data_IF_248781318862
#
_entry.id   IF_248781318862
#
_cell.length_a   1.000
_cell.length_b   1.000
_cell.length_c   1.000
_cell.angle_alpha   90.00
_cell.angle_beta   90.00
_cell.angle_gamma   90.00
#
_symmetry.space_group_name_H-M   'P 1'
#
loop_
_entity.id
_entity.type
_entity.pdbx_description
1 polymer ?
#
# COMPACT_ATOMS: atom_id res chain seq x y z
N UNK A 1 -14.52 49.76 -44.76
CA UNK A 1 -15.14 49.24 -43.32
C UNK A 1 -14.75 47.79 -43.28
N UNK A 2 -14.24 47.62 -41.85
CA UNK A 2 -13.63 46.89 -41.41
C UNK A 2 -14.41 45.58 -41.40
N UNK A 3 -13.58 44.65 -40.45
CA UNK A 3 -14.05 43.29 -39.77
C UNK A 3 -14.28 42.21 -40.60
N UNK A 4 -14.59 41.00 -40.46
CA UNK A 4 -13.27 40.29 -39.08
C UNK A 4 -13.53 38.88 -39.47
N UNK A 5 -12.37 37.64 -39.40
CA UNK A 5 -12.21 36.83 -39.01
C UNK A 5 -12.82 35.78 -38.40
N UNK A 6 -13.26 34.62 -38.54
CA UNK A 6 -13.51 33.66 -37.15
C UNK A 6 -12.74 32.81 -37.56
N UNK A 7 -11.43 32.39 -36.93
CA UNK A 7 -11.27 31.38 -36.67
C UNK A 7 -11.59 30.75 -35.12
N UNK A 8 -12.40 29.60 -35.10
CA UNK A 8 -12.35 28.75 -34.22
C UNK A 8 -11.10 28.45 -33.77
N UNK A 9 -10.54 28.58 -32.47
CA UNK A 9 -9.74 28.15 -31.72
C UNK A 9 -10.30 26.83 -30.86
N UNK A 10 -9.90 25.28 -31.24
CA UNK A 10 -10.48 24.64 -29.72
C UNK A 10 -9.75 24.56 -28.69
N UNK A 11 -9.93 25.08 -28.02
CA UNK A 11 -9.41 25.11 -26.34
C UNK A 11 -9.40 23.26 -25.52
N UNK A 12 -8.13 22.81 -25.94
CA UNK A 12 -7.94 21.68 -25.59
C UNK A 12 -7.76 21.77 -23.64
N UNK A 13 -8.93 22.02 -22.86
CA UNK A 13 -8.88 21.85 -21.75
C UNK A 13 -7.93 20.42 -21.45
N UNK A 14 -6.83 20.68 -20.71
CA UNK A 14 -5.79 19.67 -20.38
C UNK A 14 -6.60 19.58 -18.45
N UNK A 15 -7.69 19.61 -18.12
CA UNK A 15 -8.14 18.93 -16.63
C UNK A 15 -6.72 18.39 -16.24
N UNK A 16 -5.68 19.31 -16.03
CA UNK A 16 -4.31 18.81 -14.75
C UNK A 16 -5.25 17.97 -13.91
N UNK A 17 -5.10 16.34 -13.68
CA UNK A 17 -5.29 16.02 -12.61
C UNK A 17 -4.59 16.50 -11.46
N UNK A 18 -5.35 17.44 -10.47
CA UNK A 18 -4.68 17.67 -9.08
C UNK A 18 -4.79 16.32 -8.21
N UNK A 19 -3.90 15.78 -8.42
CA UNK A 19 -3.36 14.60 -6.94
C UNK A 19 -4.04 16.04 -5.68
N UNK A 20 -4.98 15.23 -5.61
CA UNK A 20 -5.31 16.10 -4.03
C UNK A 20 -4.38 15.03 -2.75
N UNK A 21 -3.05 16.07 -2.47
CA UNK A 21 -2.43 15.97 -1.67
C UNK A 21 -3.70 15.61 -0.15
N UNK A 22 -4.31 14.41 0.59
CA UNK A 22 -5.03 14.37 1.47
C UNK A 22 -3.79 15.72 2.93
N UNK A 23 -4.58 16.08 3.33
CA UNK A 23 -3.39 17.01 4.54
C UNK A 23 -3.04 15.85 5.36
N UNK A 24 -2.16 15.60 5.77
CA UNK A 24 -1.63 14.36 6.89
C UNK A 24 -2.44 15.09 8.16
N UNK A 25 -3.15 13.86 8.89
CA UNK A 25 -4.33 13.85 10.22
C UNK A 25 -3.01 14.71 11.11
N UNK A 26 -3.96 15.50 12.28
CA UNK A 26 -3.30 16.01 12.67
C UNK A 26 -2.79 14.98 13.90
N UNK A 27 -2.77 13.56 14.48
CA UNK A 27 -2.78 12.95 15.23
C UNK A 27 -1.39 12.48 14.50
N UNK A 28 -0.98 12.12 13.49
CA UNK A 28 0.11 11.56 13.04
C UNK A 28 1.34 13.02 13.27
N UNK A 29 1.23 14.09 13.07
CA UNK A 29 1.76 14.90 13.60
C UNK A 29 2.34 15.31 15.14
N UNK A 30 1.49 14.54 15.68
CA UNK A 30 1.45 14.16 17.12
C UNK A 30 2.22 13.71 17.74
N UNK A 31 2.64 12.62 17.29
CA UNK A 31 2.95 10.88 17.34
C UNK A 31 5.04 11.01 16.88
N UNK A 32 5.10 11.44 15.96
CA UNK A 32 6.09 11.52 14.75
C UNK A 32 7.23 11.96 15.96
N UNK A 33 8.17 11.42 16.00
CA UNK A 33 9.43 11.60 17.01
C UNK A 33 10.62 12.15 16.39
N UNK A 34 10.17 11.63 15.01
CA UNK A 34 11.30 11.94 13.83
C UNK A 34 11.23 12.67 12.35
N UNK A 35 11.80 13.42 11.87
CA UNK A 35 11.20 14.20 10.73
C UNK A 35 11.55 13.05 9.20
N UNK A 36 12.48 12.30 9.58
CA UNK A 36 12.71 11.42 9.07
C UNK A 36 11.56 9.84 8.38
N UNK A 37 11.12 9.65 9.58
CA UNK A 37 9.85 8.74 10.07
C UNK A 37 9.04 8.88 9.28
N UNK A 38 8.32 10.45 9.77
CA UNK A 38 7.22 10.88 9.14
C UNK A 38 7.52 11.32 7.70
N UNK A 39 8.75 11.55 7.13
CA UNK A 39 8.84 11.94 5.81
C UNK A 39 8.69 10.49 4.99
N UNK A 40 9.15 9.34 5.27
CA UNK A 40 8.95 8.07 4.87
C UNK A 40 7.65 7.99 5.27
N UNK A 41 6.53 8.41 6.39
CA UNK A 41 5.31 7.61 6.30
C UNK A 41 4.57 8.73 5.99
N UNK A 42 4.99 9.69 5.41
CA UNK A 42 4.45 10.67 4.18
C UNK A 42 4.59 9.68 2.81
N UNK A 43 5.71 9.49 2.41
CA UNK A 43 5.86 8.26 1.30
C UNK A 43 4.97 6.86 1.35
N UNK A 44 4.83 6.52 2.56
CA UNK A 44 3.85 5.32 2.60
C UNK A 44 2.54 5.67 3.20
N UNK A 45 2.51 6.49 3.39
CA UNK A 45 1.03 7.58 3.10
C UNK A 45 -0.28 7.04 4.04
N UNK A 46 0.39 6.70 5.52
CA UNK A 46 -0.83 6.85 6.55
C UNK A 46 -1.72 7.76 6.88
N UNK A 47 -2.78 7.63 6.22
CA UNK A 47 -3.62 7.45 7.41
C UNK A 47 -4.09 6.32 7.79
N UNK A 48 -3.11 6.19 9.47
CA UNK A 48 -3.02 5.14 10.35
C UNK A 48 -4.32 5.59 11.46
N UNK A 49 -5.78 5.35 11.27
CA UNK A 49 -6.82 5.72 12.48
C UNK A 49 -6.33 5.00 13.55
N UNK A 50 -5.26 4.54 14.14
CA UNK A 50 -5.08 3.52 15.20
C UNK A 50 -5.06 4.65 16.04
N UNK A 51 -5.79 3.83 17.47
CA UNK A 51 -5.58 4.50 19.15
C UNK A 51 -3.73 4.14 19.87
N UNK A 52 -3.62 2.78 18.99
CA UNK A 52 -2.34 2.26 19.11
C UNK A 52 -1.46 2.64 18.17
N UNK A 53 0.23 2.15 18.63
CA UNK A 53 1.00 2.21 17.85
C UNK A 53 0.87 1.53 16.90
N UNK A 54 1.63 1.97 15.40
CA UNK A 54 1.52 1.50 14.09
C UNK A 54 3.00 0.63 14.29
N UNK A 55 3.35 -0.54 14.03
CA UNK A 55 4.48 -0.98 13.49
C UNK A 55 4.79 -1.74 12.55
N UNK A 56 4.91 -1.51 11.68
CA UNK A 56 5.31 -1.72 10.04
C UNK A 56 5.38 -3.12 9.67
N UNK A 57 5.91 -3.87 10.48
CA UNK A 57 6.71 -5.17 10.32
C UNK A 57 5.47 -6.32 10.87
N UNK A 58 4.65 -6.08 11.46
CA UNK A 58 3.70 -6.82 12.22
C UNK A 58 2.23 -6.96 11.27
N UNK A 59 3.52 -7.90 10.13
CA UNK A 59 2.39 -8.31 8.55
C UNK A 59 1.32 -8.89 9.34
N UNK A 60 0.89 -9.05 10.50
CA UNK A 60 -0.68 -10.18 10.69
C UNK A 60 -1.79 -9.15 10.97
N UNK A 61 -1.53 -7.83 11.51
CA UNK A 61 -2.38 -6.73 11.82
C UNK A 61 -1.86 -5.81 10.33
N UNK A 62 -1.33 -5.96 9.68
CA UNK A 62 -1.05 -4.70 8.46
C UNK A 62 -0.49 -6.00 7.48
N UNK A 63 -1.91 -6.42 6.40
CA UNK A 63 -1.73 -7.52 5.39
C UNK A 63 -1.59 -6.41 4.76
N UNK A 64 -1.51 -5.88 4.12
CA UNK A 64 -0.92 -4.66 3.28
C UNK A 64 0.73 -4.16 3.46
N UNK A 65 1.42 -4.69 4.06
CA UNK A 65 3.07 -4.48 4.57
C UNK A 65 3.56 -6.07 4.54
N UNK A 66 4.55 -6.27 3.94
CA UNK A 66 5.76 -7.15 3.87
C UNK A 66 6.89 -6.71 4.96
N UNK A 67 7.85 -7.68 5.97
CA UNK A 67 9.11 -7.62 6.77
C UNK A 67 9.95 -7.68 5.74
N UNK A 68 11.01 -7.34 5.80
CA UNK A 68 12.16 -7.27 5.18
C UNK A 68 12.97 -7.14 6.19
N UNK A 69 13.97 -8.68 6.23
CA UNK A 69 14.53 -8.96 7.41
C UNK A 69 16.28 -8.80 6.89
N UNK A 70 17.00 -8.20 7.62
CA UNK A 70 18.42 -8.10 7.00
C UNK A 70 19.43 -8.93 8.49
N UNK A 71 20.55 -9.34 7.82
CA UNK A 71 21.37 -9.70 8.87
C UNK A 71 22.83 -9.42 8.60
N UNK A 72 24.21 -9.40 9.00
CA UNK A 72 25.05 -9.62 8.91
C UNK A 72 26.06 -9.86 10.44
N UNK A 73 27.16 -10.89 9.87
CA UNK A 73 27.67 -11.45 10.98
C UNK A 73 29.51 -11.11 10.79
N UNK A 74 30.07 -10.78 11.38
CA UNK A 74 31.56 -10.34 11.19
C UNK A 74 32.27 -9.35 10.40
N UNK A 75 30.82 -8.79 9.83
CA UNK A 75 31.08 -7.77 8.63
C UNK A 75 31.82 -8.81 7.16
N UNK A 76 31.06 -10.22 7.34
CA UNK A 76 31.60 -10.56 6.20
C UNK A 76 30.25 -11.54 5.31
N UNK A 77 29.52 -11.94 6.24
CA UNK A 77 28.43 -11.93 6.24
C UNK A 77 27.19 -11.84 5.99
N UNK A 78 26.26 -11.78 5.13
CA UNK A 78 25.09 -10.85 4.80
C UNK A 78 23.97 -11.72 4.16
N UNK A 79 22.79 -11.48 5.04
CA UNK A 79 21.45 -12.34 5.06
C UNK A 79 20.60 -11.51 4.62
N UNK A 80 19.37 -11.58 3.89
CA UNK A 80 18.04 -11.16 3.64
C UNK A 80 17.09 -12.39 3.52
N UNK A 81 15.93 -11.49 4.06
CA UNK A 81 14.57 -12.62 3.34
C UNK A 81 13.58 -11.58 3.31
N UNK A 82 11.99 -11.50 2.51
CA UNK A 82 11.06 -11.02 2.57
C UNK A 82 10.07 -12.20 3.11
N UNK A 83 9.39 -11.22 4.19
CA UNK A 83 7.55 -12.34 4.64
C UNK A 83 6.88 -11.70 4.19
N UNK A 84 5.27 -11.75 3.87
CA UNK A 84 4.48 -11.08 4.02
C UNK A 84 3.59 -12.06 4.72
N UNK A 85 2.07 -11.64 4.84
CA UNK A 85 0.72 -12.36 5.15
C UNK A 85 0.72 -13.54 4.10
N UNK A 86 -0.01 -14.37 4.75
CA UNK A 86 -0.11 -15.67 3.79
C UNK A 86 0.69 -16.81 3.91
N UNK A 87 1.84 -16.40 4.63
CA UNK A 87 3.26 -17.35 4.50
C UNK A 87 3.81 -17.43 3.38
N UNK A 88 3.41 -16.48 3.12
CA UNK A 88 4.88 -15.80 1.98
C UNK A 88 6.01 -15.94 2.70
N UNK A 89 7.10 -16.65 2.35
CA UNK A 89 8.85 -16.23 2.84
C UNK A 89 9.33 -16.76 1.71
N UNK A 90 10.28 -15.46 1.24
CA UNK A 90 11.71 -15.73 0.13
C UNK A 90 12.79 -15.71 0.65
N UNK A 91 13.44 -16.33 1.23
CA UNK A 91 14.54 -16.06 1.35
C UNK A 91 15.19 -15.42 0.26
N UNK A 92 16.35 -14.46 0.15
CA UNK A 92 17.18 -14.02 -0.68
C UNK A 92 18.31 -14.59 -0.43
N UNK A 93 18.57 -15.16 -1.65
CA UNK A 93 19.82 -16.04 -2.43
C UNK A 93 20.87 -15.79 -1.58
N UNK A 94 21.87 -16.32 -0.92
CA UNK A 94 23.16 -16.14 -0.02
C UNK A 94 23.84 -17.44 -1.17
N UNK A 95 23.63 -16.70 -2.34
CA UNK A 95 25.08 -17.93 -3.12
C UNK A 95 26.49 -17.09 -2.82
N UNK A 96 27.17 -17.61 -2.21
CA UNK A 96 28.70 -17.68 -2.36
C UNK A 96 29.28 -17.07 -3.45
N UNK A 97 28.46 -16.46 -3.86
CA UNK A 97 29.38 -15.72 -5.29
C UNK A 97 28.27 -14.39 -5.91
N UNK A 98 27.57 -14.13 -5.13
CA UNK A 98 26.32 -12.84 -5.51
C UNK A 98 25.80 -12.40 -4.11
N UNK A 99 25.87 -12.16 -2.95
CA UNK A 99 26.56 -10.75 -2.49
C UNK A 99 27.93 -10.11 -2.99
N UNK A 100 28.20 -9.89 -4.34
CA UNK A 100 29.12 -9.56 -4.88
C UNK A 100 29.61 -7.73 -3.70
N UNK A 101 28.76 -7.80 -2.89
CA UNK A 101 28.88 -6.40 -2.43
C UNK A 101 28.45 -6.48 -0.74
N UNK A 102 28.49 -7.59 0.08
CA UNK A 102 28.40 -8.04 1.41
C UNK A 102 30.26 -7.21 1.88
N UNK A 103 29.90 -5.62 1.83
CA UNK A 103 31.27 -4.42 1.87
C UNK A 103 30.45 -3.61 2.17
N UNK A 104 31.15 -2.66 2.59
CA UNK A 104 30.82 -1.27 2.99
C UNK A 104 30.56 -0.46 1.75
N UNK A 105 29.74 0.13 1.62
CA UNK A 105 29.40 1.08 0.25
C UNK A 105 28.51 -0.28 -0.83
N UNK A 106 28.35 -1.50 -0.98
CA UNK A 106 28.34 -2.31 -1.82
C UNK A 106 26.47 -2.26 -1.70
N UNK A 107 25.92 -2.05 -3.13
CA UNK A 107 24.48 -2.36 -3.03
C UNK A 107 24.35 -3.36 -3.82
N UNK A 108 23.32 -3.99 -2.83
CA UNK A 108 22.74 -5.69 -3.34
C UNK A 108 21.32 -5.48 -3.61
N UNK A 109 20.82 -5.97 -5.31
CA UNK A 109 19.42 -5.43 -5.80
C UNK A 109 18.60 -6.86 -5.91
N UNK A 110 17.71 -6.31 -5.80
CA UNK A 110 16.77 -8.16 -5.27
C UNK A 110 15.41 -7.13 -5.98
N UNK A 111 14.93 -8.40 -6.53
CA UNK A 111 13.10 -8.44 -6.98
C UNK A 111 12.51 -9.48 -6.47
N UNK A 112 10.87 -8.37 -5.45
CA UNK A 112 10.19 -9.70 -5.07
C UNK A 112 9.14 -9.07 -5.56
N UNK A 113 8.17 -10.82 -5.99
CA UNK A 113 7.19 -10.31 -6.74
C UNK A 113 5.32 -9.56 -6.07
N UNK A 114 5.93 -9.11 -4.54
CA UNK A 114 4.66 -8.83 -3.21
C UNK A 114 5.36 -7.15 -3.25
N UNK A 115 6.56 -7.02 -3.38
CA UNK A 115 7.73 -5.44 -3.06
C UNK A 115 8.65 -4.55 -4.09
N UNK A 116 8.09 -5.63 -5.07
CA UNK A 116 8.98 -5.30 -6.70
C UNK A 116 10.71 -4.93 -6.04
N UNK A 117 10.88 -4.30 -7.01
CA UNK A 117 12.54 -3.87 -7.40
C UNK A 117 13.23 -3.58 -5.62
N UNK A 118 14.64 -3.74 -5.18
CA UNK A 118 14.70 -3.40 -3.88
C UNK A 118 16.24 -3.39 -3.97
N UNK A 119 16.73 -2.49 -3.11
CA UNK A 119 18.80 -2.73 -2.91
C UNK A 119 18.67 -2.66 -0.97
N UNK A 120 19.65 -3.48 -1.04
CA UNK A 120 20.45 -2.68 0.36
C UNK A 120 21.51 -2.62 0.23
N UNK A 121 22.33 -1.62 1.13
CA UNK A 121 23.39 -0.99 1.50
C UNK A 121 24.02 -1.36 2.51
N UNK A 122 25.04 -1.24 3.12
CA UNK A 122 25.85 -1.32 4.26
C UNK A 122 26.62 -0.08 4.30
N UNK A 123 25.98 0.75 4.76
CA UNK A 123 26.92 2.38 4.69
C UNK A 123 28.35 2.40 5.45
N UNK A 124 28.10 1.62 6.19
CA UNK A 124 29.56 1.76 7.36
C UNK A 124 30.31 0.27 8.04
N UNK A 125 31.22 0.55 8.24
CA UNK A 125 31.77 -1.06 9.07
C UNK A 125 32.13 -0.33 10.59
N UNK A 126 31.80 -0.97 11.34
CA UNK A 126 32.12 -0.97 12.75
C UNK A 126 31.22 0.42 13.16
N UNK A 127 30.01 0.99 12.86
CA UNK A 127 29.15 2.17 12.69
C UNK A 127 29.44 2.96 14.11
N UNK A 128 29.40 3.59 14.82
CA UNK A 128 29.08 4.61 15.93
C UNK A 128 27.94 3.73 16.42
N UNK A 129 28.12 3.40 17.82
CA UNK A 129 26.93 2.97 18.69
C UNK A 129 26.92 1.67 18.05
N UNK A 130 26.78 1.04 16.83
CA UNK A 130 26.79 -0.27 16.55
C UNK A 130 27.59 -1.36 16.63
N UNK A 131 28.62 -0.81 16.68
CA UNK A 131 29.96 -2.36 17.41
C UNK A 131 30.57 -2.77 16.03
N UNK A 132 30.92 -3.90 15.77
CA UNK A 132 31.88 -4.54 15.23
C UNK A 132 30.88 -5.10 13.73
N UNK A 133 31.43 -5.09 12.64
CA UNK A 133 30.89 -5.82 11.46
C UNK A 133 30.22 -4.38 10.55
N UNK A 134 29.50 -4.84 9.31
CA UNK A 134 28.64 -4.32 8.35
C UNK A 134 27.75 -3.41 9.30
N UNK A 135 27.49 -2.00 9.39
CA UNK A 135 26.57 -1.82 10.54
C UNK A 135 25.42 -0.50 9.19
N UNK A 136 24.64 0.30 10.10
CA UNK A 136 24.07 1.44 8.83
C UNK A 136 23.06 0.66 7.62
N UNK A 137 22.36 -0.10 7.80
CA UNK A 137 22.27 -0.28 6.49
C UNK A 137 20.95 0.47 5.89
N UNK A 138 20.83 0.75 4.26
CA UNK A 138 20.09 1.85 3.24
C UNK A 138 18.99 0.69 2.82
N UNK A 139 17.81 1.00 3.03
CA UNK A 139 16.81 -0.14 2.38
C UNK A 139 16.68 1.41 1.31
N UNK A 140 16.27 0.87 -0.16
CA UNK A 140 15.58 1.44 -1.68
C UNK A 140 14.89 0.40 -1.58
N UNK A 141 13.75 1.17 -2.38
CA UNK A 141 12.38 0.62 -3.23
C UNK A 141 12.12 1.20 -4.18
N UNK A 142 11.92 0.73 -5.31
CA UNK A 142 11.81 1.07 -6.62
C UNK A 142 10.00 1.52 -6.27
N UNK A 143 9.16 1.24 -5.90
CA UNK A 143 8.13 1.55 -5.73
C UNK A 143 7.84 1.98 -4.57
N UNK A 144 8.36 2.49 -3.53
CA UNK A 144 8.48 3.45 -2.59
C UNK A 144 9.50 4.51 -2.84
N UNK A 145 8.54 5.93 -3.06
CA UNK A 145 9.69 7.40 -3.17
C UNK A 145 11.11 7.25 -4.29
N UNK A 146 10.71 6.01 -5.23
CA UNK A 146 11.53 5.77 -6.29
C UNK A 146 13.14 6.13 -6.03
N UNK A 147 13.54 4.87 -5.39
CA UNK A 147 14.86 4.60 -4.64
C UNK A 147 15.24 5.58 -3.70
N UNK A 148 14.15 6.23 -3.02
CA UNK A 148 14.70 6.70 -1.80
C UNK A 148 15.38 6.49 -0.56
N UNK A 149 16.32 6.66 -0.09
CA UNK A 149 17.18 5.70 0.77
C UNK A 149 16.18 6.27 2.40
N UNK A 150 15.92 4.76 2.34
CA UNK A 150 15.45 4.47 3.67
C UNK A 150 16.74 4.14 4.55
N UNK A 151 16.77 5.37 5.98
CA UNK A 151 18.04 4.36 6.66
C UNK A 151 17.59 3.78 8.25
N UNK A 152 17.60 2.52 8.04
CA UNK A 152 17.43 1.64 8.77
C UNK A 152 17.76 1.92 9.82
N UNK A 153 19.15 1.90 10.36
CA UNK A 153 19.38 1.88 11.75
C UNK A 153 18.57 3.05 12.56
N UNK A 154 18.57 4.22 11.65
CA UNK A 154 17.74 5.48 12.15
C UNK A 154 16.40 5.44 12.71
N UNK A 155 15.96 4.50 12.05
CA UNK A 155 14.59 4.20 11.98
C UNK A 155 14.47 2.97 13.18
N UNK A 156 15.40 2.31 13.12
CA UNK A 156 15.06 1.09 14.08
C UNK A 156 15.36 1.58 15.83
N UNK A 157 16.14 2.86 16.00
CA UNK A 157 16.53 3.25 16.98
C UNK A 157 15.55 3.97 17.62
N UNK A 158 14.22 4.43 16.74
CA UNK A 158 13.18 4.94 17.59
C UNK A 158 12.25 4.20 18.31
N UNK A 159 12.53 2.59 17.85
CA UNK A 159 11.50 1.98 18.71
C UNK A 159 12.43 0.92 20.07
N UNK A 160 11.56 1.47 21.16
CA UNK A 160 12.41 1.01 21.83
C UNK A 160 11.50 0.03 22.87
N UNK A 161 11.52 -1.83 22.22
CA UNK A 161 10.61 -2.24 23.46
C UNK A 161 10.37 -2.28 24.92
N UNK A 162 11.48 -1.78 25.64
CA UNK A 162 11.65 -1.63 26.97
C UNK A 162 10.76 -0.50 27.42
N UNK A 163 10.93 0.41 26.55
CA UNK A 163 10.11 1.66 27.39
C UNK A 163 8.51 1.37 27.25
N UNK A 164 7.78 2.22 28.23
CA UNK A 164 5.98 1.61 28.64
C UNK A 164 5.30 3.06 27.65
N UNK A 165 5.86 3.61 27.00
CA UNK A 165 5.21 4.36 25.45
C UNK A 165 5.44 3.55 24.30
N UNK A 166 5.03 2.45 24.44
CA UNK A 166 4.70 1.56 23.05
C UNK A 166 4.05 2.42 22.33
N UNK A 167 2.99 3.37 22.74
CA UNK A 167 1.94 3.55 22.20
C UNK A 167 2.32 4.75 21.23
N UNK A 168 3.05 5.41 21.27
CA UNK A 168 3.80 6.80 20.03
C UNK A 168 4.00 6.48 19.05
N UNK A 169 3.64 5.40 18.56
CA UNK A 169 4.29 4.75 17.01
C UNK A 169 3.50 5.63 15.99
N UNK A 170 3.81 5.94 14.58
CA UNK A 170 4.21 4.62 13.96
C UNK A 170 5.96 4.32 14.03
N UNK A 171 6.35 3.17 14.08
CA UNK A 171 7.22 2.76 13.85
C UNK A 171 7.84 1.65 12.60
N UNK A 172 8.97 2.15 11.69
CA UNK A 172 8.69 1.34 10.43
C UNK A 172 10.08 0.47 10.69
N UNK A 173 11.25 0.18 10.99
CA UNK A 173 12.03 -0.70 11.69
C UNK A 173 12.26 -0.96 13.08
N UNK A 174 13.14 -2.18 13.26
CA UNK A 174 13.34 -2.54 14.53
C UNK A 174 14.48 -3.16 14.18
N UNK A 175 15.37 -3.29 15.04
CA UNK A 175 16.52 -4.32 15.27
C UNK A 175 16.48 -5.15 16.25
N UNK A 176 17.00 -6.32 16.38
CA UNK A 176 16.79 -7.56 17.11
C UNK A 176 17.77 -7.37 18.72
N UNK A 177 16.58 -7.23 19.46
CA UNK A 177 17.17 -7.58 20.91
C UNK A 177 17.60 -9.05 21.13
N UNK A 178 18.86 -9.43 21.46
CA UNK A 178 19.80 -10.37 21.88
C UNK A 178 19.43 -10.53 22.99
N UNK A 179 18.60 -11.52 23.62
CA UNK A 179 18.38 -12.20 25.20
C UNK A 179 19.82 -12.75 25.51
N UNK A 180 20.39 -12.31 26.29
CA UNK A 180 22.06 -12.58 26.81
C UNK A 180 21.38 -12.85 28.07
N UNK A 181 21.10 -14.43 28.39
CA UNK A 181 20.90 -14.45 29.87
C UNK A 181 21.12 -13.46 31.30
N UNK A 182 19.89 -12.34 30.97
CA UNK A 182 19.20 -11.31 32.05
C UNK A 182 20.04 -10.31 32.22
N UNK A 183 20.78 -10.02 30.57
CA UNK A 183 21.22 -8.65 30.34
C UNK A 183 20.33 -8.35 29.02
N UNK A 184 20.15 -7.34 28.87
CA UNK A 184 19.64 -6.77 27.33
C UNK A 184 20.73 -6.00 26.67
N UNK A 185 21.10 -7.40 25.80
CA UNK A 185 22.79 -6.85 24.93
C UNK A 185 21.78 -5.79 23.62
N UNK A 186 22.28 -5.07 23.82
CA UNK A 186 22.59 -3.59 22.49
C UNK A 186 23.45 -4.45 21.74
N UNK A 187 22.72 -4.09 20.37
CA UNK A 187 23.31 -4.61 19.03
C UNK A 187 24.59 -3.77 18.74
N UNK A 188 24.88 -3.09 19.47
CA UNK A 188 26.30 -2.65 19.62
C UNK A 188 26.94 -3.87 20.00
N UNK A 189 26.97 -4.40 20.89
CA UNK A 189 27.43 -5.27 21.54
C UNK A 189 27.90 -6.88 20.85
N UNK A 190 27.09 -7.05 19.61
CA UNK A 190 26.53 -8.43 19.49
C UNK A 190 27.30 -8.14 18.00
N UNK A 191 28.48 -9.20 17.46
CA UNK A 191 29.09 -9.70 16.55
C UNK A 191 28.02 -9.55 15.16
N UNK A 192 26.44 -10.73 15.86
CA UNK A 192 25.63 -10.69 14.40
C UNK A 192 24.67 -9.22 14.74
N UNK A 193 24.30 -8.91 13.77
CA UNK A 193 23.89 -7.66 13.83
C UNK A 193 22.35 -7.53 12.77
N UNK A 194 21.12 -7.69 13.19
CA UNK A 194 20.01 -7.45 12.19
C UNK A 194 19.01 -6.33 12.43
N UNK A 195 18.42 -6.55 12.06
CA UNK A 195 17.03 -5.30 11.17
C UNK A 195 15.86 -6.05 10.47
N UNK A 196 14.81 -5.73 11.01
CA UNK A 196 13.82 -5.95 9.94
C UNK A 196 13.10 -4.70 9.90
N UNK A 197 12.43 -4.53 8.91
CA UNK A 197 11.65 -3.46 8.67
C UNK A 197 10.45 -3.68 7.68
N UNK A 198 9.28 -3.02 8.08
CA UNK A 198 7.82 -3.33 7.22
C UNK A 198 8.14 -2.28 6.19
N UNK A 199 7.82 -2.86 4.90
CA UNK A 199 7.22 -2.10 3.43
C UNK A 199 6.15 -2.67 3.15
N UNK A 200 5.81 -1.57 2.34
CA UNK A 200 4.23 -1.56 1.23
C UNK A 200 4.58 -3.14 0.56
N UNK A 201 3.50 -3.82 0.41
CA UNK A 201 3.14 -4.20 -0.80
C UNK A 201 2.96 -3.71 -2.18
N UNK A 202 3.30 -3.95 -3.57
CA UNK A 202 2.89 -3.46 -4.50
C UNK A 202 1.57 -3.43 -5.08
N UNK A 203 1.25 -2.16 -5.22
CA UNK A 203 -0.31 -1.94 -5.25
C UNK A 203 -1.91 -2.08 -4.27
N UNK A 204 -1.01 -2.87 -3.21
CA UNK A 204 -1.73 -3.07 -1.77
C UNK A 204 -2.01 -1.74 -1.38
N UNK A 205 -2.37 -0.41 -1.97
CA UNK A 205 -2.32 1.02 -1.74
C UNK A 205 -3.47 1.36 -0.02
N UNK A 206 -3.35 0.29 0.77
CA UNK A 206 -4.22 0.94 2.01
C UNK A 206 -4.20 2.20 3.17
N UNK A 207 -5.13 3.20 2.09
CA UNK A 207 -4.77 4.38 2.64
C UNK A 207 -3.80 5.10 2.12
N UNK A 208 -3.11 5.25 0.52
CA UNK A 208 -2.59 6.24 0.37
C UNK A 208 -1.45 5.93 0.08
N UNK A 209 -0.73 5.09 -0.60
CA UNK A 209 -0.11 5.62 -1.29
C UNK A 209 0.27 5.03 -2.68
N UNK A 210 1.85 5.85 -3.19
CA UNK A 210 2.10 5.27 -4.65
C UNK A 210 3.09 4.29 -4.58
N UNK A 211 3.10 3.00 -4.02
CA UNK A 211 3.31 1.94 -4.33
C UNK A 211 2.65 1.19 -5.43
N UNK A 212 2.18 1.64 -6.92
CA UNK A 212 1.54 1.49 -7.77
C UNK A 212 2.96 0.63 -8.29
N UNK A 213 2.19 -0.53 -8.89
CA UNK A 213 3.06 -1.55 -9.36
C UNK A 213 2.62 -0.63 -10.73
N UNK A 214 3.31 -1.37 -11.86
CA UNK A 214 3.16 -1.09 -13.42
C UNK A 214 2.04 -0.97 -13.57
N UNK A 215 1.19 0.09 -14.38
CA UNK A 215 -0.28 0.35 -15.27
C UNK A 215 0.26 -0.32 -16.69
N UNK A 216 -0.82 -0.74 -17.54
CA UNK A 216 -0.67 -0.93 -18.73
C UNK A 216 -1.23 0.34 -19.71
N UNK A 217 -1.07 0.09 -21.18
CA UNK A 217 -1.31 1.72 -21.45
C UNK A 217 -2.60 2.41 -21.62
N UNK A 218 -3.52 1.54 -20.88
CA UNK A 218 -4.59 2.27 -20.59
C UNK A 218 -4.88 2.82 -19.19
N UNK A 219 -3.58 2.86 -18.43
CA UNK A 219 -3.55 3.20 -17.13
C UNK A 219 -4.05 2.96 -16.14
N UNK A 220 -4.11 1.49 -15.97
CA UNK A 220 -4.56 0.38 -14.72
C UNK A 220 -3.61 -0.48 -14.98
N UNK A 221 -3.69 -1.05 -13.39
CA UNK A 221 -3.23 -2.13 -13.69
C UNK A 221 -3.56 -3.64 -13.17
N UNK A 222 -3.86 -4.67 -14.22
CA UNK A 222 -4.88 -5.46 -14.38
C UNK A 222 -4.27 -6.84 -12.51
N UNK A 223 -5.19 -7.64 -12.74
CA UNK A 223 -5.46 -8.08 -11.34
C UNK A 223 -6.59 -8.22 -10.97
N UNK A 224 -6.74 -8.03 -9.46
CA UNK A 224 -8.62 -8.35 -8.85
C UNK A 224 -9.03 -6.74 -8.60
N UNK A 225 -9.66 -6.12 -9.31
CA UNK A 225 -10.39 -5.02 -9.28
C UNK A 225 -11.61 -4.64 -8.24
N UNK A 226 -11.43 -4.03 -7.57
CA UNK A 226 -12.73 -3.58 -6.64
C UNK A 226 -13.86 -2.78 -7.21
N UNK A 227 -15.01 -3.05 -7.08
CA UNK A 227 -16.50 -2.33 -7.21
C UNK A 227 -16.77 -1.45 -6.53
N UNK A 228 -17.38 -0.81 -5.99
CA UNK A 228 -17.62 -0.32 -4.61
C UNK A 228 -19.12 0.73 -5.54
N UNK A 229 -20.48 -0.13 -4.49
CA UNK A 229 -21.43 0.04 -5.63
C UNK A 229 -22.75 0.31 -4.75
N UNK A 230 -23.40 1.56 -4.69
CA UNK A 230 -24.31 2.11 -3.10
C UNK A 230 -25.66 2.07 -3.92
N UNK A 231 -27.02 1.14 -3.17
CA UNK A 231 -28.38 1.15 -3.95
C UNK A 231 -29.05 1.46 -3.12
N UNK A 232 -29.29 2.67 -3.89
CA UNK A 232 -30.54 3.58 -2.99
C UNK A 232 -32.10 2.73 -2.83
N UNK A 233 -32.84 2.66 -1.78
CA UNK A 233 -34.55 2.54 -1.52
C UNK A 233 -34.96 2.63 -2.78
N UNK A 234 -35.91 2.35 -2.79
CA UNK A 234 -37.22 3.02 -3.42
C UNK A 234 -37.93 4.12 -2.56
N UNK A 235 -38.07 5.35 -2.65
CA UNK A 235 -38.65 6.20 -2.28
C UNK A 235 -40.09 5.43 -1.99
N UNK A 236 -40.26 5.76 -0.59
CA UNK A 236 -42.27 5.25 -0.12
C UNK A 236 -42.56 6.99 0.07
N UNK A 237 -43.91 7.18 -0.98
CA UNK A 237 -44.74 6.04 -1.73
C UNK A 237 -44.04 5.86 -2.56
N UNK A 238 -43.73 4.85 -3.85
CA UNK A 238 -43.29 4.70 -4.27
C UNK A 238 -43.71 4.45 -5.86
N UNK A 239 -43.08 5.12 -6.67
CA UNK A 239 -43.35 5.26 -8.28
C UNK A 239 -41.83 5.17 -8.77
N UNK A 240 -41.13 5.02 -8.60
CA UNK A 240 -39.55 5.66 -8.72
C UNK A 240 -38.75 3.63 -8.87
N UNK A 241 -38.22 3.58 -10.05
CA UNK A 241 -37.37 2.59 -10.12
C UNK A 241 -36.08 2.56 -9.17
N UNK A 242 -35.53 1.17 -8.66
CA UNK A 242 -34.26 1.73 -7.77
C UNK A 242 -33.18 2.27 -8.80
N UNK A 243 -32.30 3.09 -8.17
CA UNK A 243 -31.18 3.95 -8.70
C UNK A 243 -29.90 2.90 -7.87
N UNK A 244 -28.94 3.11 -8.60
CA UNK A 244 -27.44 2.58 -8.59
C UNK A 244 -26.04 3.45 -8.51
N UNK A 245 -25.46 3.87 -7.60
CA UNK A 245 -24.19 4.38 -8.02
C UNK A 245 -22.86 3.45 -7.72
N UNK A 246 -22.16 3.32 -9.07
CA UNK A 246 -21.00 2.78 -8.80
C UNK A 246 -20.26 3.74 -8.52
N UNK A 247 -20.01 4.06 -6.85
CA UNK A 247 -19.12 5.19 -6.49
C UNK A 247 -17.29 5.20 -7.09
N UNK A 248 -16.79 4.01 -7.69
CA UNK A 248 -15.79 3.67 -7.94
C UNK A 248 -15.79 2.35 -8.12
N UNK A 249 -14.46 2.30 -9.44
CA UNK A 249 -13.94 1.11 -9.43
C UNK A 249 -12.89 1.23 -8.90
N UNK A 250 -11.55 0.46 -8.77
CA UNK A 250 -10.15 0.80 -8.27
C UNK A 250 -9.74 -0.80 -8.77
N UNK A 251 -8.61 -0.49 -9.60
CA UNK A 251 -7.52 -1.15 -10.07
C UNK A 251 -6.83 -2.41 -8.88
N UNK A 252 -6.11 -2.96 -9.50
CA UNK A 252 -4.95 -3.86 -8.58
C UNK A 252 -4.24 -2.90 -7.94
N UNK A 253 -3.81 -1.74 -8.03
CA UNK A 253 -3.39 -0.62 -7.53
C UNK A 253 -4.26 -0.04 -6.38
N UNK A 254 -5.63 -0.33 -6.27
CA UNK A 254 -6.07 0.10 -5.80
C UNK A 254 -6.90 1.84 -5.60
N UNK A 255 -6.10 2.32 -7.45
CA UNK A 255 -6.20 3.41 -7.81
C UNK A 255 -7.89 3.63 -8.43
N UNK A 256 -8.61 4.60 -8.36
CA UNK A 256 -9.51 4.87 -8.62
C UNK A 256 -9.68 4.80 -10.80
N UNK A 257 -10.18 3.60 -10.90
CA UNK A 257 -9.98 3.66 -12.70
C UNK A 257 -11.36 4.05 -13.15
N UNK A 258 -13.03 3.92 -12.57
CA UNK A 258 -14.16 4.24 -13.06
C UNK A 258 -15.09 4.82 -12.22
N UNK A 259 -15.87 5.04 -12.38
CA UNK A 259 -17.37 5.25 -11.41
C UNK A 259 -17.91 6.10 -12.25
N UNK A 260 -19.92 6.26 -11.44
CA UNK A 260 -21.05 6.72 -11.91
C UNK A 260 -21.69 7.10 -11.03
N UNK A 261 -21.96 8.58 -10.77
CA UNK A 261 -23.28 8.46 -9.52
C UNK A 261 -24.40 8.27 -9.90
N UNK A 262 -25.40 8.28 -8.66
CA UNK A 262 -26.42 7.71 -8.80
C UNK A 262 -27.15 7.83 -9.98
N UNK A 263 -27.16 7.11 -10.55
CA UNK A 263 -28.20 6.47 -12.09
C UNK A 263 -29.76 5.47 -11.86
N UNK A 264 -29.88 5.21 -12.66
CA UNK A 264 -30.86 4.52 -13.01
C UNK A 264 -30.80 2.61 -12.15
N UNK A 265 -31.59 1.48 -12.38
CA UNK A 265 -31.69 0.30 -12.07
C UNK A 265 -30.67 -0.61 -12.97
N UNK A 266 -30.45 0.18 -13.77
CA UNK A 266 -29.28 -0.60 -14.74
C UNK A 266 -28.29 0.41 -15.68
N UNK A 267 -27.20 0.23 -15.09
CA UNK A 267 -25.89 1.12 -15.21
C UNK A 267 -24.98 0.11 -16.08
N UNK A 268 -24.47 0.97 -17.38
CA UNK A 268 -23.72 0.49 -17.77
C UNK A 268 -22.43 1.74 -17.75
N UNK A 269 -21.12 1.30 -17.42
CA UNK A 269 -20.34 2.39 -17.48
C UNK A 269 -18.89 1.54 -17.93
N UNK A 270 -18.35 2.70 -18.69
CA UNK A 270 -16.84 2.80 -19.52
C UNK A 270 -16.08 3.31 -18.92
N UNK A 271 -14.90 2.55 -18.34
CA UNK A 271 -14.06 3.16 -17.70
C UNK A 271 -12.56 2.65 -18.05
N UNK A 272 -11.44 2.55 -17.24
CA UNK A 272 -9.81 2.60 -18.28
C UNK A 272 -10.00 0.70 -18.47
N UNK A 273 -10.87 0.46 -18.05
CA UNK A 273 -11.07 -1.25 -18.40
C UNK A 273 -11.30 -1.21 -19.87
N UNK A 274 -10.83 -2.90 -20.57
CA UNK A 274 -11.22 -2.92 -22.01
C UNK A 274 -12.34 -3.20 -22.13
N UNK A 275 -13.43 -3.57 -21.22
CA UNK A 275 -14.30 -4.08 -21.60
C UNK A 275 -15.77 -3.04 -20.45
N UNK A 276 -16.87 -2.86 -20.85
CA UNK A 276 -18.28 -1.88 -20.16
C UNK A 276 -18.19 -3.00 -18.69
N UNK A 277 -18.33 -2.22 -17.78
CA UNK A 277 -18.96 -3.21 -16.68
C UNK A 277 -20.84 -2.69 -16.78
N UNK A 278 -21.20 -3.50 -16.56
CA UNK A 278 -22.87 -3.63 -16.51
C UNK A 278 -23.41 -4.02 -14.83
N UNK A 279 -23.76 -3.26 -14.30
CA UNK A 279 -24.39 -3.42 -12.73
C UNK A 279 -26.04 -3.13 -12.86
N UNK A 280 -26.54 -3.99 -12.44
CA UNK A 280 -27.97 -3.68 -12.22
C UNK A 280 -29.26 -4.61 -11.21
N UNK A 281 -30.39 -3.67 -11.11
CA UNK A 281 -31.28 -4.26 -9.91
C UNK A 281 -32.65 -4.93 -10.83
N UNK A 282 -32.78 -5.80 -9.99
CA UNK A 282 -34.39 -6.17 -10.47
C UNK A 282 -35.70 -5.64 -9.28
N UNK A 283 -36.98 -6.33 -9.35
CA UNK A 283 -37.66 -5.13 -8.93
C UNK A 283 -37.79 -5.56 -7.27
N UNK A 284 -37.27 -5.91 -6.73
CA UNK A 284 -37.72 -6.29 -5.13
C UNK A 284 -36.41 -5.74 -4.34
N UNK A 285 -36.63 -5.29 -3.36
CA UNK A 285 -35.65 -5.02 -2.00
C UNK A 285 -34.64 -5.90 -1.98
N UNK A 286 -35.13 -7.10 -1.51
CA UNK A 286 -34.33 -8.52 -1.51
C UNK A 286 -33.78 -9.12 -2.86
N UNK A 287 -33.51 -8.73 -4.04
CA UNK A 287 -33.13 -9.01 -4.78
C UNK A 287 -31.73 -8.72 -5.08
N UNK A 288 -31.00 -9.55 -5.41
CA UNK A 288 -29.38 -8.96 -5.19
C UNK A 288 -29.01 -8.38 -6.74
N UNK A 289 -28.04 -7.84 -6.45
CA UNK A 289 -27.37 -7.01 -7.27
C UNK A 289 -26.68 -7.56 -8.57
N UNK A 290 -26.72 -7.49 -9.55
CA UNK A 290 -26.44 -8.33 -10.76
C UNK A 290 -25.21 -7.49 -11.20
N UNK A 291 -24.10 -7.82 -11.58
CA UNK A 291 -22.38 -7.79 -12.27
C UNK A 291 -22.52 -8.13 -13.13
N UNK A 292 -21.44 -7.92 -14.57
CA UNK A 292 -21.47 -8.04 -15.88
C UNK A 292 -19.85 -7.83 -16.07
N UNK A 293 -18.70 -7.94 -15.97
CA UNK A 293 -17.69 -8.22 -16.95
C UNK A 293 -16.75 -8.90 -17.38
N UNK A 294 -16.92 -8.41 -19.29
CA UNK A 294 -16.51 -9.60 -19.86
C UNK A 294 -17.28 -10.80 -19.84
N UNK A 295 -16.79 -12.20 -19.64
CA UNK A 295 -17.23 -13.67 -19.27
C UNK A 295 -17.59 -13.23 -17.42
N UNK A 296 -17.48 -13.04 -16.76
CA UNK A 296 -17.60 -12.93 -14.95
C UNK A 296 -18.87 -12.35 -15.06
N UNK A 297 -19.83 -13.20 -14.60
CA UNK A 297 -21.21 -12.79 -14.21
C UNK A 297 -21.05 -13.04 -12.65
N UNK A 298 -21.61 -12.26 -11.83
CA UNK A 298 -21.67 -12.67 -10.26
C UNK A 298 -23.09 -11.85 -9.71
N UNK A 299 -23.35 -11.75 -8.41
CA UNK A 299 -23.76 -11.26 -7.81
C UNK A 299 -23.51 -10.59 -6.43
N UNK A 300 -24.49 -9.62 -5.73
CA UNK A 300 -24.11 -8.64 -4.22
C UNK A 300 -24.39 -10.13 -3.03
N UNK A 301 -24.83 -11.66 -3.27
CA UNK A 301 -24.85 -12.57 -2.53
C UNK A 301 -23.33 -13.57 -2.92
N UNK A 302 -22.70 -13.47 -3.96
CA UNK A 302 -21.54 -14.23 -3.84
C UNK A 302 -20.37 -13.83 -2.79
N UNK A 303 -19.25 -14.76 -2.83
CA UNK A 303 -18.55 -15.02 -1.74
C UNK A 303 -17.82 -13.69 -1.95
N UNK A 304 -17.35 -13.68 -3.77
CA UNK A 304 -16.80 -12.30 -3.45
C UNK A 304 -17.07 -10.93 -3.88
N UNK A 305 -18.03 -10.69 -2.62
CA UNK A 305 -18.80 -9.72 -2.46
C UNK A 305 -19.32 -9.13 -0.92
N UNK A 306 -19.23 -8.02 -0.36
CA UNK A 306 -19.41 -8.07 0.96
C UNK A 306 -20.58 -6.59 0.67
N UNK A 307 -21.90 -7.39 1.30
CA UNK A 307 -23.25 -6.43 0.93
C UNK A 307 -23.71 -6.04 2.45
N UNK A 308 -23.44 -4.42 2.78
CA UNK A 308 -23.89 -4.19 3.65
C UNK A 308 -25.64 -4.14 3.90
N UNK A 309 -26.43 -3.91 5.14
CA UNK A 309 -27.53 -3.61 4.84
C UNK A 309 -28.26 -2.53 4.97
N UNK A 310 -29.22 -2.28 4.65
CA UNK A 310 -29.93 -0.89 4.20
C UNK A 310 -29.86 -0.29 5.76
N UNK A 311 -29.16 1.24 5.75
CA UNK A 311 -29.20 2.38 6.78
C UNK A 311 -29.54 3.27 5.83
N UNK A 312 -30.35 4.14 6.46
CA UNK A 312 -31.08 5.13 6.13
C UNK A 312 -31.51 5.47 4.31
N UNK A 313 -31.69 4.34 3.84
CA UNK A 313 -32.64 4.65 2.58
C UNK A 313 -31.36 3.95 1.39
N UNK A 314 -30.01 3.61 2.08
CA UNK A 314 -28.98 3.34 1.04
C UNK A 314 -28.53 1.99 1.78
N UNK A 315 -27.82 0.94 0.65
CA UNK A 315 -26.84 0.02 1.53
C UNK A 315 -25.37 0.14 0.10
N UNK A 316 -24.27 -0.10 0.90
CA UNK A 316 -23.48 -0.37 0.26
C UNK A 316 -22.89 -1.74 -0.02
N UNK A 317 -21.77 -2.00 -1.00
CA UNK A 317 -21.36 -3.07 -1.87
C UNK A 317 -20.06 -2.74 -2.12
N UNK A 318 -19.10 -3.53 -1.76
CA UNK A 318 -17.96 -3.82 -2.12
C UNK A 318 -17.92 -5.14 -2.63
N UNK A 319 -17.67 -5.68 -4.44
CA UNK A 319 -17.11 -6.66 -4.85
C UNK A 319 -15.81 -6.88 -5.55
N UNK A 320 -15.60 -7.91 -5.70
CA UNK A 320 -14.06 -7.87 -6.29
C UNK A 320 -14.24 -8.55 -7.64
N UNK A 321 -13.47 -8.65 -8.48
CA UNK A 321 -13.69 -9.06 -9.98
C UNK A 321 -12.69 -9.04 -10.54
N UNK A 322 -12.06 -9.86 -11.53
CA UNK A 322 -10.41 -10.13 -12.26
C UNK A 322 -10.74 -9.27 -13.29
N UNK A 323 -9.67 -8.42 -13.53
CA UNK A 323 -9.46 -6.98 -14.60
C UNK A 323 -8.03 -7.20 -14.97
#
# INVERSE_FOLDING_TARGET
MKTSNIVAAAALVLQSQHVQANPISTALKARGKSSIALSILELIGGFIPTEKAFMAWDTGDHKNFCKIYMETKDGGHCKANVECDGGYKKELPEDDKNWKQCRVGGENKFNDPNIGDFSITFSERDGKGQGEGLTTPILKLKYVGNWKDIPVSTLAAEYNPDKTDKDDGPYLCHDKHYPAMGLHTDISTNRRKSWTCGVPKIGKGGGGLDSNGPTNDRGYRGGTCNIHVVQYQKPDPSKDKYQIEISSITDENENKIGGVGRSGPDVTLKSKLPNTIRVWTLAVDADPVKFHYNDQKWTSEDDNCSTGKYDSGNRDMDCTFKC
#
